data_IF_647398525372
#
_entry.id   IF_647398525372
#
_cell.length_a   1.000
_cell.length_b   1.000
_cell.length_c   1.000
_cell.angle_alpha   90.00
_cell.angle_beta   90.00
_cell.angle_gamma   90.00
#
_symmetry.space_group_name_H-M   'P 1'
#
loop_
_entity.id
_entity.type
_entity.pdbx_description
1 polymer ?
#
# COMPACT_ATOMS: atom_id res chain seq x y z
N UNK A 1 -38.76 14.25 73.30
CA UNK A 1 -39.30 13.27 72.99
C UNK A 1 -37.74 12.25 72.72
N UNK A 2 -37.83 11.48 73.62
CA UNK A 2 -36.61 10.24 73.57
C UNK A 2 -36.67 9.01 73.12
N UNK A 3 -35.45 8.28 72.74
CA UNK A 3 -35.75 6.87 72.32
C UNK A 3 -34.53 6.45 71.99
N UNK A 4 -33.72 5.73 72.89
CA UNK A 4 -32.47 5.03 72.91
C UNK A 4 -32.71 3.58 72.45
N UNK A 5 -31.47 3.28 71.36
CA UNK A 5 -31.75 1.42 71.65
C UNK A 5 -30.25 1.22 72.23
N UNK A 6 -30.59 0.56 73.17
CA UNK A 6 -29.67 -0.47 74.34
C UNK A 6 -28.69 -1.40 73.72
N UNK A 7 -27.34 -1.68 73.99
CA UNK A 7 -25.98 -1.79 73.92
C UNK A 7 -25.65 -3.38 74.15
N UNK A 8 -26.21 -4.52 73.12
CA UNK A 8 -25.55 -5.72 73.71
C UNK A 8 -25.52 -6.97 72.63
N UNK A 9 -24.92 -7.04 72.00
CA UNK A 9 -23.33 -8.06 71.70
C UNK A 9 -22.69 -7.65 70.43
N UNK A 10 -21.74 -7.75 70.83
CA UNK A 10 -19.97 -8.21 70.54
C UNK A 10 -19.51 -9.43 69.63
N UNK A 11 -18.55 -9.86 69.17
CA UNK A 11 -17.71 -9.21 68.54
C UNK A 11 -17.28 -10.20 67.21
N UNK A 12 -16.84 -10.22 65.97
CA UNK A 12 -15.62 -10.85 65.68
C UNK A 12 -14.42 -10.18 64.96
N UNK A 13 -13.18 -10.20 64.97
CA UNK A 13 -11.98 -9.32 64.33
C UNK A 13 -11.52 -10.43 63.19
N UNK A 14 -11.34 -9.29 62.22
CA UNK A 14 -10.70 -9.70 60.90
C UNK A 14 -9.93 -8.59 60.83
N UNK A 15 -8.28 -8.48 61.45
CA UNK A 15 -7.49 -7.58 61.19
C UNK A 15 -7.26 -7.02 59.96
N UNK A 16 -7.04 -5.60 59.95
CA UNK A 16 -6.25 -5.05 58.97
C UNK A 16 -4.40 -4.96 59.20
N UNK A 17 -4.07 -3.89 58.37
CA UNK A 17 -3.86 -3.00 57.65
C UNK A 17 -3.39 -2.35 56.56
N UNK A 18 -3.88 -0.80 55.86
CA UNK A 18 -2.50 -0.26 55.75
C UNK A 18 -2.50 0.32 56.49
N UNK A 19 -1.36 1.58 56.43
CA UNK A 19 -1.00 2.32 55.13
C UNK A 19 0.24 3.13 54.43
N UNK A 20 0.33 3.37 53.80
CA UNK A 20 1.25 4.89 53.11
C UNK A 20 2.39 5.62 54.18
N UNK A 21 3.02 6.39 53.14
CA UNK A 21 3.79 7.22 53.42
C UNK A 21 5.00 7.61 54.23
N UNK A 22 6.33 7.85 54.28
CA UNK A 22 6.83 8.91 52.91
C UNK A 22 8.32 8.69 53.22
N UNK A 23 9.49 9.50 52.41
CA UNK A 23 10.31 10.37 52.83
C UNK A 23 11.45 9.77 53.86
N UNK A 24 12.85 10.03 53.34
CA UNK A 24 14.00 10.99 53.22
C UNK A 24 14.92 10.87 52.24
N UNK A 25 16.07 12.26 52.47
CA UNK A 25 17.01 12.48 51.15
C UNK A 25 18.18 11.96 51.50
N UNK A 26 19.29 11.53 50.13
CA UNK A 26 20.53 12.00 50.09
C UNK A 26 21.64 10.55 50.10
N UNK A 27 22.74 10.50 50.39
CA UNK A 27 23.24 11.38 48.86
C UNK A 27 24.44 10.45 47.99
N UNK A 28 24.85 11.17 47.06
CA UNK A 28 25.59 10.98 45.84
C UNK A 28 27.11 10.27 45.86
N UNK A 29 27.93 10.04 44.90
CA UNK A 29 28.62 9.08 44.80
C UNK A 29 30.00 9.54 45.28
N UNK A 30 30.42 8.59 45.59
CA UNK A 30 32.35 8.46 45.37
C UNK A 30 32.76 7.30 44.93
N UNK A 31 33.83 8.15 43.83
CA UNK A 31 35.12 7.23 42.76
C UNK A 31 36.49 6.48 43.96
N UNK A 32 36.97 5.56 43.78
CA UNK A 32 38.25 5.27 43.88
C UNK A 32 39.30 5.64 42.99
N UNK A 33 40.49 6.29 43.39
CA UNK A 33 41.73 6.50 43.22
C UNK A 33 42.58 5.64 43.18
N UNK A 34 43.57 5.49 42.46
CA UNK A 34 44.97 5.17 42.32
C UNK A 34 45.61 4.21 41.74
N UNK A 35 46.64 4.31 40.75
CA UNK A 35 47.81 5.01 40.45
C UNK A 35 48.51 5.03 39.41
N UNK A 36 49.50 6.64 39.47
CA UNK A 36 50.22 7.09 38.06
C UNK A 36 51.50 6.35 38.77
N UNK A 37 52.79 5.80 37.72
CA UNK A 37 53.60 7.10 37.55
C UNK A 37 54.30 7.09 36.49
N UNK A 38 54.59 8.77 35.89
CA UNK A 38 55.68 9.66 35.62
C UNK A 38 56.65 8.98 34.22
N UNK A 39 56.34 9.77 33.59
CA UNK A 39 57.57 11.00 32.79
C UNK A 39 58.60 10.07 32.05
N UNK A 40 58.65 9.95 30.54
CA UNK A 40 59.65 11.52 30.04
C UNK A 40 61.15 10.92 30.04
N UNK A 41 62.28 11.75 29.07
CA UNK A 41 61.93 12.18 27.47
C UNK A 41 62.56 12.27 26.49
N UNK A 42 62.43 12.92 25.53
CA UNK A 42 63.83 13.65 24.53
C UNK A 42 63.27 13.97 23.41
N UNK A 43 63.12 15.35 22.59
CA UNK A 43 63.60 16.12 21.91
C UNK A 43 64.05 15.89 20.61
N UNK A 44 63.35 17.00 20.24
CA UNK A 44 63.76 17.93 18.65
C UNK A 44 65.18 17.66 18.78
N UNK A 45 65.68 18.15 17.17
CA UNK A 45 64.97 19.24 15.80
C UNK A 45 65.67 19.22 14.53
N UNK A 46 64.75 19.74 13.91
CA UNK A 46 65.04 20.89 12.56
C UNK A 46 65.59 19.93 11.33
N UNK A 47 64.97 20.59 10.08
CA UNK A 47 65.56 20.79 9.35
C UNK A 47 64.92 21.53 7.96
N UNK A 48 64.58 22.60 7.65
CA UNK A 48 64.13 23.13 6.26
C UNK A 48 65.81 24.00 6.11
N UNK A 49 65.79 24.07 4.66
CA UNK A 49 66.16 25.15 3.80
C UNK A 49 65.53 24.81 2.17
N UNK A 50 65.35 25.00 1.24
CA UNK A 50 64.69 26.57 0.81
C UNK A 50 64.41 26.86 -0.67
N UNK A 51 63.65 28.00 -0.69
CA UNK A 51 63.81 28.58 -1.79
C UNK A 51 64.11 28.26 -3.91
N UNK A 52 62.72 28.80 -4.40
CA UNK A 52 62.65 28.83 -5.48
C UNK A 52 61.29 29.15 -6.37
N UNK A 53 61.57 30.30 -6.60
CA UNK A 53 59.67 30.36 -7.56
C UNK A 53 60.57 30.54 -8.83
N UNK A 54 59.90 30.40 -10.23
CA UNK A 54 59.53 31.53 -11.01
C UNK A 54 58.03 31.74 -11.56
N UNK A 55 57.11 33.08 -11.56
CA UNK A 55 56.68 33.44 -12.24
C UNK A 55 56.02 33.25 -13.18
N UNK A 56 54.75 33.60 -13.29
CA UNK A 56 54.15 33.76 -14.63
C UNK A 56 54.70 34.52 -15.93
N UNK A 57 54.49 33.88 -17.28
CA UNK A 57 53.23 35.10 -18.03
C UNK A 57 51.85 34.43 -19.00
N UNK A 58 51.31 35.05 -18.38
CA UNK A 58 49.95 35.43 -19.82
C UNK A 58 50.69 36.50 -20.91
N UNK A 59 50.93 35.43 -22.03
CA UNK A 59 49.43 36.55 -22.72
C UNK A 59 48.88 35.89 -23.62
N UNK A 60 48.15 36.21 -24.68
CA UNK A 60 48.24 36.14 -26.24
C UNK A 60 46.39 35.65 -26.63
N UNK A 61 45.34 36.55 -26.61
CA UNK A 61 44.48 36.28 -27.44
C UNK A 61 44.96 35.56 -28.52
N UNK A 62 44.20 34.62 -29.37
CA UNK A 62 44.36 34.03 -30.91
C UNK A 62 42.89 33.58 -30.71
N UNK A 63 42.27 33.87 -31.87
CA UNK A 63 40.92 33.19 -32.39
C UNK A 63 41.49 32.10 -33.11
N UNK A 64 41.08 31.07 -33.28
CA UNK A 64 40.99 29.61 -33.60
C UNK A 64 40.65 28.88 -34.04
N UNK A 65 39.25 28.79 -35.04
CA UNK A 65 38.51 27.90 -35.68
C UNK A 65 39.40 26.50 -35.48
N UNK A 66 38.75 25.83 -34.86
CA UNK A 66 39.30 24.43 -34.49
C UNK A 66 37.89 23.53 -35.35
N UNK A 67 38.63 22.55 -36.09
CA UNK A 67 37.21 21.87 -36.63
C UNK A 67 37.01 20.82 -36.49
N UNK A 68 35.29 20.32 -36.81
CA UNK A 68 34.83 19.12 -36.02
C UNK A 68 35.72 17.94 -36.48
N UNK A 69 35.84 17.11 -35.61
CA UNK A 69 36.64 15.12 -36.11
C UNK A 69 35.83 14.92 -37.49
N UNK A 70 36.29 14.54 -38.53
CA UNK A 70 35.71 13.73 -39.44
C UNK A 70 35.02 12.43 -38.84
N UNK A 71 33.67 12.02 -38.90
CA UNK A 71 33.02 10.93 -38.91
C UNK A 71 34.47 9.87 -40.08
N UNK A 72 34.70 8.64 -39.43
CA UNK A 72 34.63 7.45 -40.66
C UNK A 72 33.48 6.87 -40.85
N UNK A 73 34.02 6.40 -41.87
CA UNK A 73 32.67 5.49 -42.48
C UNK A 73 32.18 4.14 -41.43
N UNK A 74 31.04 4.30 -41.29
CA UNK A 74 30.52 2.92 -40.65
C UNK A 74 30.65 1.81 -41.41
N UNK A 75 30.55 -0.06 -40.49
CA UNK A 75 31.27 -0.62 -41.00
C UNK A 75 29.69 -1.11 -42.09
N UNK A 76 29.56 -1.80 -42.96
CA UNK A 76 28.75 -2.45 -43.54
C UNK A 76 28.14 -3.59 -43.15
N UNK A 77 27.30 -3.50 -42.00
CA UNK A 77 26.36 -4.35 -42.20
C UNK A 77 25.36 -5.21 -42.90
N UNK A 78 25.93 -5.61 -43.58
CA UNK A 78 25.22 -6.77 -44.76
C UNK A 78 23.93 -7.24 -43.82
N UNK A 79 22.73 -7.80 -44.57
CA UNK A 79 21.74 -8.06 -44.35
C UNK A 79 21.76 -9.98 -43.30
N UNK A 80 21.49 -9.30 -42.18
CA UNK A 80 21.35 -10.52 -41.43
C UNK A 80 20.08 -11.62 -41.34
N UNK A 81 20.45 -12.33 -42.09
CA UNK A 81 19.11 -13.65 -42.36
C UNK A 81 18.36 -13.37 -41.00
N UNK A 82 16.96 -13.21 -40.85
CA UNK A 82 16.23 -13.53 -39.57
C UNK A 82 16.41 -15.39 -40.15
N UNK A 83 16.96 -15.84 -39.22
CA UNK A 83 16.50 -17.13 -38.58
C UNK A 83 15.31 -17.10 -37.99
N UNK A 84 14.57 -18.24 -38.47
CA UNK A 84 13.10 -18.25 -38.18
C UNK A 84 13.09 -19.23 -36.70
N UNK A 85 12.23 -19.31 -35.67
CA UNK A 85 12.28 -19.57 -34.30
C UNK A 85 11.64 -21.16 -34.65
N UNK A 86 12.28 -21.73 -33.30
CA UNK A 86 11.72 -23.29 -33.54
C UNK A 86 10.38 -23.28 -33.07
N UNK A 87 9.05 -24.43 -33.91
CA UNK A 87 8.10 -24.34 -33.82
C UNK A 87 7.76 -25.26 -32.42
N UNK A 88 6.67 -24.93 -31.15
CA UNK A 88 6.81 -25.57 -30.48
C UNK A 88 5.57 -26.95 -30.76
N UNK A 89 5.66 -27.64 -30.22
CA UNK A 89 4.48 -28.67 -30.17
C UNK A 89 3.42 -28.67 -29.73
N UNK A 90 2.29 -28.85 -30.34
CA UNK A 90 0.90 -28.77 -30.02
C UNK A 90 0.54 -29.38 -28.67
N UNK A 91 -0.34 -28.87 -27.87
CA UNK A 91 -0.66 -30.09 -26.51
C UNK A 91 -1.47 -31.12 -27.18
N UNK A 92 -1.49 -32.06 -26.62
CA UNK A 92 -2.16 -33.42 -27.16
C UNK A 92 -3.75 -33.25 -27.03
N UNK A 93 -4.85 -33.69 -27.77
CA UNK A 93 -5.86 -33.48 -27.74
C UNK A 93 -6.66 -34.72 -26.54
N UNK A 94 -7.16 -35.34 -26.16
CA UNK A 94 -7.67 -36.72 -25.25
C UNK A 94 -8.76 -37.33 -26.19
N UNK A 95 -8.60 -38.31 -26.19
CA UNK A 95 -9.10 -39.76 -27.15
C UNK A 95 -10.98 -39.34 -27.51
N UNK A 96 -11.54 -39.14 -28.43
CA UNK A 96 -12.69 -39.53 -28.70
C UNK A 96 -13.07 -40.70 -28.80
N UNK A 97 -14.27 -41.23 -27.94
CA UNK A 97 -15.15 -42.56 -28.35
C UNK A 97 -16.68 -42.23 -29.26
N UNK A 98 -16.53 -42.93 -30.17
CA UNK A 98 -17.81 -42.88 -30.85
C UNK A 98 -19.28 -43.73 -29.85
N UNK A 99 -20.33 -43.86 -29.84
CA UNK A 99 -21.37 -43.33 -30.95
C UNK A 99 -22.47 -44.07 -30.12
N UNK A 100 -23.95 -43.88 -30.57
CA UNK A 100 -24.48 -44.20 -29.74
C UNK A 100 -26.60 -43.50 -30.27
N UNK A 101 -26.51 -43.57 -31.50
CA UNK A 101 -27.86 -42.97 -32.45
C UNK A 101 -29.28 -43.15 -31.21
N UNK A 102 -30.18 -42.03 -31.45
CA UNK A 102 -31.63 -42.30 -30.76
C UNK A 102 -32.43 -41.13 -30.87
N UNK A 103 -32.89 -40.61 -31.77
CA UNK A 103 -34.28 -39.68 -32.14
C UNK A 103 -35.61 -39.98 -30.94
N UNK A 104 -35.62 -38.73 -30.51
CA UNK A 104 -36.70 -38.81 -30.51
C UNK A 104 -37.85 -37.72 -31.11
N UNK A 105 -39.17 -37.34 -30.92
CA UNK A 105 -39.74 -36.83 -32.20
C UNK A 105 -40.54 -35.22 -31.46
N UNK A 106 -40.72 -33.75 -31.96
CA UNK A 106 -41.55 -32.98 -31.59
C UNK A 106 -43.02 -33.40 -31.44
N UNK A 107 -43.35 -31.95 -30.59
CA UNK A 107 -45.31 -31.98 -30.70
C UNK A 107 -45.06 -30.35 -30.58
N UNK A 108 -46.14 -30.48 -31.79
CA UNK A 108 -46.41 -29.13 -32.02
C UNK A 108 -47.38 -27.87 -30.98
N UNK A 109 -47.43 -27.15 -31.85
CA UNK A 109 -48.39 -25.59 -30.97
C UNK A 109 -49.56 -25.44 -31.33
N UNK A 110 -50.32 -25.49 -30.26
CA UNK A 110 -52.01 -24.32 -30.29
C UNK A 110 -52.41 -24.51 -29.22
N UNK A 111 -53.23 -23.21 -28.36
CA UNK A 111 -54.05 -22.67 -27.87
C UNK A 111 -53.81 -21.62 -27.45
N UNK A 112 -54.81 -20.42 -28.70
CA UNK A 112 -55.59 -19.70 -28.34
C UNK A 112 -55.99 -18.75 -27.02
N UNK A 113 -55.99 -17.67 -27.09
CA UNK A 113 -56.93 -17.04 -25.92
C UNK A 113 -58.09 -16.11 -26.80
N UNK A 114 -58.37 -16.13 -26.03
CA UNK A 114 -60.03 -14.94 -26.44
C UNK A 114 -60.32 -14.12 -25.81
N UNK A 115 -60.79 -12.50 -26.60
CA UNK A 115 -61.01 -11.50 -25.34
C UNK A 115 -62.25 -11.01 -25.01
N UNK A 116 -62.13 -10.53 -23.92
CA UNK A 116 -63.07 -9.11 -23.78
C UNK A 116 -64.41 -9.81 -23.37
N UNK A 117 -64.92 -9.11 -22.35
CA UNK A 117 -65.29 -7.67 -22.41
C UNK A 117 -65.50 -6.44 -20.63
N UNK A 118 -65.52 -5.34 -21.10
CA UNK A 118 -66.66 -4.21 -20.64
C UNK A 118 -66.73 -4.29 -18.99
N UNK A 119 -66.37 -2.76 -18.62
CA UNK A 119 -66.70 -1.43 -18.34
C UNK A 119 -67.33 -1.79 -16.85
N UNK A 120 -66.95 -0.65 -15.25
CA UNK A 120 -67.72 -0.51 -14.78
C UNK A 120 -67.21 0.67 -14.26
N UNK A 121 -68.28 2.24 -13.59
CA UNK A 121 -67.55 3.18 -13.38
C UNK A 121 -66.87 3.56 -12.33
N UNK A 122 -66.60 4.76 -11.23
CA UNK A 122 -65.67 5.22 -10.33
C UNK A 122 -66.74 5.48 -9.11
N UNK A 123 -66.01 5.83 -7.87
CA UNK A 123 -66.20 7.27 -7.28
C UNK A 123 -65.11 7.58 -6.38
N UNK A 124 -64.52 9.04 -6.55
CA UNK A 124 -63.63 10.18 -6.07
C UNK A 124 -62.84 9.51 -4.66
N UNK A 125 -61.30 10.00 -4.47
CA UNK A 125 -61.21 10.67 -3.44
C UNK A 125 -59.69 11.52 -3.90
N UNK A 126 -60.08 12.89 -3.33
CA UNK A 126 -59.41 13.49 -3.46
C UNK A 126 -58.44 13.38 -2.46
N UNK A 127 -57.05 14.66 -1.81
CA UNK A 127 -56.30 14.51 -2.26
C UNK A 127 -55.02 14.26 -1.04
N UNK A 128 -54.12 13.00 -0.90
CA UNK A 128 -53.04 13.76 0.07
C UNK A 128 -51.67 14.10 -0.59
N UNK A 129 -51.43 15.15 0.05
CA UNK A 129 -50.36 15.60 -0.52
C UNK A 129 -49.07 15.27 -0.80
N UNK A 130 -48.58 15.28 -1.87
CA UNK A 130 -46.99 14.96 -2.71
C UNK A 130 -46.56 15.81 -1.78
N UNK A 131 -45.58 15.48 -0.79
CA UNK A 131 -44.44 15.88 -0.48
C UNK A 131 -43.29 15.25 -1.69
N UNK A 132 -43.26 16.47 -2.00
CA UNK A 132 -42.35 17.42 -3.45
C UNK A 132 -41.11 16.25 -2.91
N UNK A 133 -40.74 15.27 -3.68
CA UNK A 133 -39.34 14.50 -3.35
C UNK A 133 -38.16 15.77 -3.89
N UNK A 134 -37.94 16.06 -2.94
CA UNK A 134 -36.27 16.62 -3.38
C UNK A 134 -35.73 15.54 -3.83
N UNK A 135 -34.82 16.30 -5.00
CA UNK A 135 -33.83 15.25 -5.71
C UNK A 135 -33.10 14.98 -5.01
N UNK A 136 -32.80 14.09 -4.12
CA UNK A 136 -31.64 13.39 -3.27
C UNK A 136 -30.48 13.47 -3.65
N UNK A 137 -29.54 15.08 -3.21
CA UNK A 137 -28.48 14.91 -4.07
C UNK A 137 -27.69 13.89 -3.25
N UNK A 138 -27.35 13.15 -3.92
CA UNK A 138 -26.30 11.93 -4.19
C UNK A 138 -25.29 11.71 -3.12
N UNK A 139 -25.17 11.78 -1.53
CA UNK A 139 -24.72 11.67 -0.99
C UNK A 139 -23.80 10.12 -0.79
N UNK A 140 -22.85 10.14 -1.42
CA UNK A 140 -22.69 9.08 -1.68
C UNK A 140 -21.75 8.33 -0.12
N UNK A 141 -23.04 7.31 0.58
CA UNK A 141 -23.09 6.48 1.78
C UNK A 141 -21.60 5.83 2.23
N UNK A 142 -21.24 6.70 3.30
CA UNK A 142 -19.75 6.38 3.35
C UNK A 142 -19.46 4.67 3.18
N UNK A 143 -18.41 4.47 3.19
CA UNK A 143 -17.90 2.98 2.84
C UNK A 143 -17.95 2.33 4.56
N UNK A 144 -18.84 1.45 4.64
CA UNK A 144 -19.17 0.91 6.15
C UNK A 144 -18.07 -0.71 6.01
N UNK A 145 -17.71 -1.18 5.15
CA UNK A 145 -16.72 -1.90 4.72
C UNK A 145 -15.20 -1.58 4.17
N UNK A 146 -14.34 -1.86 4.96
CA UNK A 146 -13.16 -2.33 4.16
C UNK A 146 -12.13 -3.36 3.70
N UNK A 147 -12.29 -3.38 2.51
CA UNK A 147 -10.98 -4.34 1.63
C UNK A 147 -9.83 -3.84 1.73
N UNK A 148 -9.11 -5.19 2.55
CA UNK A 148 -7.38 -4.77 1.56
C UNK A 148 -7.17 -5.76 0.89
N UNK A 149 -6.22 -5.48 -0.17
CA UNK A 149 -5.95 -6.23 -1.43
C UNK A 149 -4.50 -6.00 -1.13
N UNK A 150 -3.82 -7.54 -1.24
CA UNK A 150 -2.55 -7.63 -1.24
C UNK A 150 -1.93 -9.27 -2.43
N UNK A 151 -1.31 -9.01 -3.29
CA UNK A 151 -0.97 -10.07 -3.99
C UNK A 151 -0.70 -11.45 -3.69
N UNK A 152 0.12 -11.63 -2.92
CA UNK A 152 1.32 -12.72 -1.91
C UNK A 152 1.23 -12.75 -0.67
N UNK A 153 1.09 -14.13 -0.63
CA UNK A 153 0.79 -15.58 0.88
C UNK A 153 1.74 -14.38 1.69
N UNK A 154 2.78 -14.25 1.21
CA UNK A 154 3.82 -13.57 2.48
C UNK A 154 3.05 -12.07 2.97
N UNK A 155 2.74 -11.34 1.92
CA UNK A 155 2.09 -10.41 2.03
C UNK A 155 1.09 -10.13 3.45
N UNK A 156 -0.69 -11.30 2.61
CA UNK A 156 -1.59 -11.71 3.56
C UNK A 156 -0.96 -12.08 4.77
N UNK A 157 0.01 -12.78 5.10
CA UNK A 157 0.50 -13.13 6.27
C UNK A 157 0.91 -12.10 7.41
N UNK A 158 1.89 -11.12 6.69
CA UNK A 158 2.14 -9.86 6.81
C UNK A 158 1.40 -9.26 7.96
N UNK A 159 -0.04 -9.09 7.04
CA UNK A 159 -1.32 -8.01 7.26
C UNK A 159 -2.22 -8.84 8.20
N UNK A 160 -2.24 -9.95 7.82
CA UNK A 160 -2.97 -11.17 9.31
C UNK A 160 -2.65 -10.93 10.26
N UNK A 161 -1.21 -10.77 10.03
CA UNK A 161 -0.58 -11.44 12.13
C UNK A 161 -0.68 -9.98 12.52
N UNK A 162 -0.62 -8.76 12.17
CA UNK A 162 -1.37 -7.22 12.95
C UNK A 162 -2.25 -7.75 13.56
N UNK A 163 -3.78 -8.47 12.81
CA UNK A 163 -4.92 -8.21 13.79
C UNK A 163 -5.18 -8.72 14.60
N UNK A 164 -4.41 -10.17 14.87
CA UNK A 164 -4.48 -11.21 15.81
C UNK A 164 -3.27 -10.37 17.15
N UNK A 165 -3.09 -9.33 16.86
CA UNK A 165 -1.64 -8.57 18.19
C UNK A 165 -2.38 -7.43 18.69
N UNK A 166 -3.60 -7.29 18.60
CA UNK A 166 -3.98 -5.78 19.19
C UNK A 166 -5.35 -6.64 20.13
N UNK A 167 -5.57 -6.12 21.51
CA UNK A 167 -6.73 -6.19 22.28
C UNK A 167 -7.11 -4.60 21.98
N UNK A 168 -8.25 -4.19 21.36
CA UNK A 168 -8.96 -2.92 21.29
C UNK A 168 -8.76 -2.54 19.39
N UNK A 169 -9.64 -3.11 18.77
CA UNK A 169 -9.90 -2.75 17.30
C UNK A 169 -11.68 -2.45 18.32
N UNK A 170 -11.36 -1.32 18.68
CA UNK A 170 -13.05 -0.50 19.70
C UNK A 170 -13.75 -0.98 18.62
N UNK A 171 -15.61 -0.83 19.11
CA UNK A 171 -16.69 -0.63 18.19
C UNK A 171 -16.54 0.72 17.59
N UNK A 172 -16.78 0.81 16.05
CA UNK A 172 -16.70 1.87 15.10
C UNK A 172 -15.98 1.48 13.87
N UNK A 173 -15.27 0.88 13.82
CA UNK A 173 -14.89 0.09 12.05
C UNK A 173 -15.13 -0.65 11.83
N UNK A 174 -15.94 -0.56 10.86
CA UNK A 174 -16.77 -1.64 10.13
C UNK A 174 -16.02 -3.12 9.75
N UNK A 175 -16.34 -3.94 9.39
CA UNK A 175 -15.69 -5.29 8.71
C UNK A 175 -14.64 -4.64 7.72
N UNK A 176 -13.60 -5.40 8.59
CA UNK A 176 -11.86 -5.73 7.29
C UNK A 176 -11.74 -6.51 6.61
N UNK A 177 -11.88 -6.89 5.54
CA UNK A 177 -11.49 -8.00 4.84
C UNK A 177 -10.50 -7.78 4.21
N UNK A 178 -9.29 -9.11 4.32
CA UNK A 178 -8.26 -9.25 3.50
C UNK A 178 -8.45 -9.98 2.45
N UNK A 179 -7.93 -9.63 1.17
CA UNK A 179 -7.82 -10.40 0.16
C UNK A 179 -6.49 -10.44 -0.67
N UNK A 180 -6.37 -12.20 -0.48
CA UNK A 180 -5.21 -12.62 -1.58
C UNK A 180 -5.67 -12.08 -2.79
N UNK A 181 -5.31 -12.01 -3.79
CA UNK A 181 -5.43 -11.75 -5.40
C UNK A 181 -4.70 -12.56 -5.86
N UNK A 182 -3.19 -13.15 -5.79
CA UNK A 182 -2.09 -13.13 -6.79
C UNK A 182 -1.80 -12.12 -7.64
N UNK A 183 -0.48 -12.68 -7.99
CA UNK A 183 0.69 -11.64 -8.71
C UNK A 183 -0.41 -11.24 -9.67
N UNK A 184 0.06 -10.30 -10.40
CA UNK A 184 -0.11 -9.63 -11.75
C UNK A 184 -1.66 -9.10 -11.28
N UNK A 185 -1.70 -8.25 -12.80
CA UNK A 185 -3.08 -7.21 -12.85
C UNK A 185 -3.84 -7.86 -12.92
N UNK A 186 -4.44 -8.63 -13.78
CA UNK A 186 -5.40 -9.40 -14.46
C UNK A 186 -5.92 -10.58 -13.03
N UNK A 187 -5.19 -11.22 -12.17
CA UNK A 187 -5.07 -11.72 -10.70
C UNK A 187 -6.42 -10.99 -10.12
N UNK A 188 -5.44 -9.19 -9.85
CA UNK A 188 -5.84 -8.27 -9.05
C UNK A 188 -7.48 -7.82 -9.37
N UNK A 189 -7.46 -8.06 -10.82
CA UNK A 189 -8.86 -7.14 -11.35
C UNK A 189 -9.71 -8.39 -10.74
N UNK A 190 -9.82 -9.78 -11.17
CA UNK A 190 -10.53 -10.51 -11.37
C UNK A 190 -10.87 -10.58 -9.57
N UNK A 191 -10.21 -10.86 -8.95
CA UNK A 191 -10.34 -11.51 -7.56
C UNK A 191 -11.00 -9.68 -6.65
N UNK A 192 -10.71 -8.75 -7.25
CA UNK A 192 -11.13 -7.70 -6.57
C UNK A 192 -12.42 -7.27 -7.01
N UNK A 193 -12.78 -7.76 -8.54
CA UNK A 193 -14.06 -7.43 -9.07
C UNK A 193 -15.33 -8.87 -8.60
N UNK A 194 -14.38 -9.75 -8.01
CA UNK A 194 -15.08 -11.09 -7.55
C UNK A 194 -15.63 -10.69 -5.76
N UNK A 195 -14.80 -10.07 -5.10
CA UNK A 195 -14.70 -9.48 -3.57
C UNK A 195 -15.84 -8.57 -3.72
N UNK A 196 -16.20 -7.69 -4.82
CA UNK A 196 -16.76 -6.64 -4.68
C UNK A 196 -18.38 -6.56 -5.12
N UNK A 197 -18.70 -7.72 -5.32
CA UNK A 197 -19.65 -8.30 -6.14
C UNK A 197 -21.09 -8.45 -4.86
N UNK A 198 -20.95 -8.77 -3.82
CA UNK A 198 -21.95 -9.08 -2.52
C UNK A 198 -21.57 -8.13 -1.32
N UNK A 199 -22.25 -7.89 -0.29
CA UNK A 199 -21.96 -7.55 0.71
C UNK A 199 -21.43 -8.54 1.62
N UNK A 200 -20.28 -7.79 2.36
CA UNK A 200 -20.55 -6.04 3.00
C UNK A 200 -19.40 -5.75 1.74
N UNK A 201 -19.01 -6.03 1.24
CA UNK A 201 -18.02 -5.49 0.17
C UNK A 201 -18.43 -4.44 -0.47
N UNK A 202 -19.54 -4.88 -1.22
CA UNK A 202 -20.19 -4.18 -2.32
C UNK A 202 -20.03 -2.47 -2.58
N UNK A 203 -19.69 -2.01 -1.04
CA UNK A 203 -19.72 -0.34 -0.81
C UNK A 203 -18.60 -0.61 -0.11
N UNK A 204 -17.67 -1.35 -0.12
CA UNK A 204 -16.45 -1.01 0.68
C UNK A 204 -15.56 -0.47 0.16
N UNK A 205 -14.69 0.29 0.81
CA UNK A 205 -13.55 1.19 0.61
C UNK A 205 -12.45 0.10 0.36
N UNK A 206 -11.58 0.83 -0.44
CA UNK A 206 -10.47 -0.36 -1.14
C UNK A 206 -8.86 -0.05 -0.60
N UNK A 207 -8.28 -0.54 0.00
CA UNK A 207 -6.67 -0.23 -0.18
C UNK A 207 -5.80 -1.24 -0.88
N UNK A 208 -5.05 -0.96 -2.21
CA UNK A 208 -4.21 -2.00 -2.91
C UNK A 208 -2.93 -1.98 -1.70
N UNK A 209 -2.48 -3.02 -1.18
CA UNK A 209 -0.92 -2.97 -0.40
C UNK A 209 -0.02 -4.29 -0.36
N UNK A 210 1.08 -3.64 -0.20
CA UNK A 210 1.64 -5.28 -0.38
C UNK A 210 3.37 -4.69 -0.87
N UNK A 211 4.38 -5.11 -1.57
CA UNK A 211 5.82 -4.16 -1.89
C UNK A 211 5.23 -4.15 -3.16
N UNK A 212 6.53 -2.96 -3.11
CA UNK A 212 7.31 -2.54 -4.43
C UNK A 212 8.27 -2.36 -4.77
N UNK A 213 9.11 -2.02 -5.80
CA UNK A 213 10.07 -1.05 -6.77
C UNK A 213 10.28 0.22 -6.12
N UNK A 214 11.06 0.76 -5.30
CA UNK A 214 11.48 1.99 -5.57
C UNK A 214 11.63 2.40 -6.54
N UNK A 215 11.53 3.99 -7.51
CA UNK A 215 12.30 4.53 -8.39
C UNK A 215 12.69 5.80 -8.13
N UNK A 216 12.10 6.16 -6.76
CA UNK A 216 13.36 7.77 -6.15
C UNK A 216 14.91 7.37 -5.89
N UNK A 217 15.73 8.10 -6.24
CA UNK A 217 17.26 8.15 -5.36
C UNK A 217 16.71 8.52 -3.46
N UNK A 218 17.79 7.73 -2.91
CA UNK A 218 17.30 7.51 -1.51
C UNK A 218 15.69 7.08 -1.07
N UNK A 219 15.58 6.26 -1.89
CA UNK A 219 14.78 5.35 -1.32
C UNK A 219 15.29 4.00 -0.50
N UNK A 220 14.80 3.57 0.70
CA UNK A 220 15.32 2.05 0.92
C UNK A 220 14.07 1.29 1.51
N UNK A 221 14.64 0.08 1.55
CA UNK A 221 13.41 -1.28 1.71
C UNK A 221 13.04 -1.24 3.14
N UNK A 222 11.69 -1.24 3.32
CA UNK A 222 10.94 -0.65 4.43
C UNK A 222 10.63 0.82 4.31
N UNK A 223 11.04 1.77 3.49
CA UNK A 223 9.97 2.85 2.99
C UNK A 223 8.94 3.03 2.52
N UNK A 224 7.86 3.32 3.00
CA UNK A 224 6.69 3.41 2.39
C UNK A 224 6.13 4.35 1.27
N UNK A 225 5.50 3.93 0.87
CA UNK A 225 4.84 5.07 -0.74
C UNK A 225 3.31 4.75 -0.07
N UNK A 226 2.85 5.95 -0.64
CA UNK A 226 1.35 6.36 -0.51
C UNK A 226 1.21 6.73 -1.77
N UNK A 227 0.19 6.34 -2.36
CA UNK A 227 0.06 6.56 -4.09
C UNK A 227 -1.03 7.77 -3.97
N UNK A 228 -0.84 9.19 -4.44
CA UNK A 228 -1.51 10.27 -4.70
C UNK A 228 -2.44 9.81 -5.88
N UNK A 229 -2.26 9.17 -7.00
CA UNK A 229 -2.65 8.22 -8.03
C UNK A 229 -1.96 6.69 -8.78
N UNK A 230 -2.85 6.15 -9.24
CA UNK A 230 -1.92 4.94 -9.64
C UNK A 230 -2.08 4.99 -10.99
N UNK A 231 -1.15 4.77 -11.57
CA UNK A 231 -1.27 4.64 -13.69
C UNK A 231 -1.25 3.58 -13.92
N UNK A 232 -1.86 3.09 -15.12
CA UNK A 232 -1.49 1.87 -15.75
C UNK A 232 -2.62 1.93 -16.97
N UNK A 233 -2.69 0.60 -17.46
CA UNK A 233 -3.02 0.77 -19.38
C UNK A 233 -4.51 1.06 -19.48
N UNK A 234 -5.49 1.23 -18.13
CA UNK A 234 -6.73 2.00 -18.01
C UNK A 234 -6.95 3.30 -17.90
N UNK A 235 -5.43 4.17 -17.66
CA UNK A 235 -5.28 5.34 -17.16
C UNK A 235 -4.90 5.78 -15.88
N UNK A 236 -4.97 6.76 -15.11
CA UNK A 236 -4.95 7.21 -14.36
C UNK A 236 -6.24 7.41 -13.25
N UNK A 237 -5.67 6.58 -12.08
CA UNK A 237 -6.80 6.55 -10.54
C UNK A 237 -6.60 7.39 -9.39
N UNK A 238 -7.10 8.69 -9.26
CA UNK A 238 -6.33 8.98 -7.57
C UNK A 238 -7.14 8.67 -6.52
N UNK A 239 -6.47 8.59 -5.63
CA UNK A 239 -6.59 8.40 -4.18
C UNK A 239 -6.99 9.09 -3.23
N UNK A 240 -7.50 8.28 -2.59
CA UNK A 240 -9.05 8.79 -2.06
C UNK A 240 -8.23 9.47 -0.22
N UNK A 241 -8.30 10.88 0.19
CA UNK A 241 -7.83 11.56 1.17
C UNK A 241 -6.25 10.79 1.76
N UNK A 242 -5.44 11.21 0.82
CA UNK A 242 -3.81 10.39 0.86
C UNK A 242 -3.20 11.12 1.98
N UNK A 243 -3.32 12.40 2.35
CA UNK A 243 -3.12 13.18 3.57
C UNK A 243 -3.18 12.88 5.15
N UNK A 244 -4.40 11.88 4.94
CA UNK A 244 -5.03 11.33 6.56
C UNK A 244 -3.87 10.34 6.48
N UNK A 245 -4.35 9.31 4.74
CA UNK A 245 -3.29 8.03 5.21
C UNK A 245 -1.81 8.82 5.50
N UNK A 246 -1.43 9.09 4.77
CA UNK A 246 0.27 9.69 5.32
C UNK A 246 0.31 9.87 6.85
N UNK A 247 -0.82 10.61 7.17
CA UNK A 247 -0.50 10.98 8.78
C UNK A 247 -0.62 9.93 10.28
N UNK A 248 -1.79 9.23 9.60
CA UNK A 248 -2.21 7.91 9.92
C UNK A 248 -1.07 6.88 10.41
N UNK A 249 0.14 6.68 8.95
CA UNK A 249 0.84 5.85 9.03
C UNK A 249 2.17 6.54 9.46
N UNK A 250 2.49 8.23 9.67
CA UNK A 250 3.69 8.34 10.56
C UNK A 250 3.46 8.48 11.81
N UNK A 251 2.03 8.08 12.34
CA UNK A 251 2.03 7.79 13.99
C UNK A 251 1.86 6.38 13.64
N UNK A 252 1.25 5.58 13.58
CA UNK A 252 1.75 4.31 14.01
C UNK A 252 3.21 3.42 13.47
N UNK A 253 3.64 4.45 12.29
CA UNK A 253 5.29 3.68 12.51
C UNK A 253 6.40 4.57 12.49
N UNK A 254 6.60 5.38 13.64
CA UNK A 254 7.54 6.26 14.08
C UNK A 254 8.88 5.98 13.67
N UNK A 255 10.03 6.68 12.65
CA UNK A 255 10.88 6.84 11.97
C UNK A 255 10.77 5.77 10.73
N UNK A 256 9.61 6.22 10.44
CA UNK A 256 9.49 5.36 9.22
C UNK A 256 9.43 6.59 8.03
N UNK A 257 9.99 6.47 6.80
CA UNK A 257 9.71 7.53 5.42
C UNK A 257 8.64 7.06 5.08
N UNK A 258 8.04 8.12 4.67
CA UNK A 258 6.77 7.84 4.09
C UNK A 258 6.90 8.98 2.52
N UNK A 259 6.55 8.13 1.49
CA UNK A 259 6.82 9.11 0.11
C UNK A 259 5.55 9.03 -0.64
N UNK A 260 5.51 10.10 -0.99
CA UNK A 260 3.63 10.57 -1.49
C UNK A 260 4.02 10.68 -3.26
N UNK A 261 3.23 10.09 -3.97
CA UNK A 261 3.41 10.50 -4.84
C UNK A 261 3.07 8.88 -5.94
N UNK A 262 3.34 9.17 -7.47
CA UNK A 262 2.60 8.76 -8.66
C UNK A 262 3.50 6.92 -8.75
N UNK A 263 2.33 6.14 -8.63
CA UNK A 263 2.46 4.57 -8.59
C UNK A 263 2.17 4.16 -9.77
N UNK A 264 3.15 3.63 -10.57
CA UNK A 264 2.51 2.94 -11.94
C UNK A 264 2.39 1.32 -11.63
N UNK A 265 1.69 0.59 -12.21
CA UNK A 265 1.21 -0.52 -12.73
C UNK A 265 2.34 -0.94 -14.15
N UNK A 266 3.00 -2.47 -13.95
CA UNK A 266 3.62 -3.22 -14.55
C UNK A 266 2.92 -4.72 -14.61
N UNK A 267 2.57 -4.99 -15.88
CA UNK A 267 2.28 -6.44 -16.06
C UNK A 267 3.94 -7.36 -15.63
N UNK A 268 4.95 -7.08 -15.59
CA UNK A 268 6.28 -7.68 -15.25
C UNK A 268 6.81 -7.07 -14.27
N UNK A 269 8.06 -8.11 -13.42
CA UNK A 269 9.19 -7.09 -12.61
C UNK A 269 9.99 -6.21 -13.59
N UNK A 270 9.99 -4.60 -13.52
CA UNK A 270 10.67 -3.97 -13.83
C UNK A 270 11.94 -3.89 -13.33
N UNK A 271 13.04 -3.99 -14.48
CA UNK A 271 14.40 -3.60 -13.67
C UNK A 271 15.06 -2.81 -14.87
N UNK A 272 16.52 -2.85 -14.07
CA UNK A 272 17.59 -1.55 -15.07
C UNK A 272 16.99 -0.46 -15.80
N UNK A 273 17.58 -0.20 -16.76
CA UNK A 273 17.11 1.05 -18.13
C UNK A 273 15.22 1.04 -18.02
N UNK A 274 14.67 0.14 -17.83
CA UNK A 274 13.16 0.46 -17.76
C UNK A 274 12.82 1.59 -16.63
N UNK A 275 13.21 1.28 -15.02
CA UNK A 275 12.88 1.89 -13.76
C UNK A 275 13.23 3.10 -13.90
N UNK A 276 14.94 3.52 -14.79
CA UNK A 276 15.08 4.99 -15.04
C UNK A 276 13.95 5.77 -16.00
N UNK A 277 12.98 4.68 -16.88
CA UNK A 277 12.57 5.42 -17.69
C UNK A 277 10.71 5.47 -17.32
N UNK A 278 10.93 4.76 -16.60
CA UNK A 278 9.02 4.86 -15.20
C UNK A 278 9.92 5.98 -14.78
N UNK A 279 10.84 6.49 -14.04
CA UNK A 279 11.06 7.70 -13.00
C UNK A 279 10.89 9.17 -13.79
N UNK A 280 11.34 8.55 -15.20
CA UNK A 280 11.23 10.38 -16.05
C UNK A 280 9.94 10.42 -16.08
N UNK A 281 9.07 9.57 -16.11
CA UNK A 281 7.25 9.76 -16.30
C UNK A 281 7.00 10.36 -15.25
N UNK A 282 7.29 10.33 -13.98
CA UNK A 282 7.16 11.22 -12.70
C UNK A 282 6.94 10.12 -11.68
N UNK A 283 7.10 8.86 -12.01
CA UNK A 283 6.34 7.60 -11.12
C UNK A 283 7.52 7.70 -10.11
N UNK A 284 6.88 7.20 -8.91
CA UNK A 284 7.59 7.03 -7.84
C UNK A 284 8.46 5.76 -7.37
N UNK A 285 7.45 5.14 -7.40
CA UNK A 285 7.07 3.21 -7.27
C UNK A 285 6.44 2.74 -8.37
N UNK A 286 6.95 1.32 -8.90
CA UNK A 286 6.08 0.36 -9.74
C UNK A 286 5.90 -0.87 -8.62
N UNK A 287 4.45 -1.36 -9.07
CA UNK A 287 3.96 -2.40 -8.50
C UNK A 287 3.39 -3.37 -9.43
N UNK A 288 3.34 -4.48 -9.89
CA UNK A 288 1.95 -5.21 -10.72
C UNK A 288 0.43 -4.99 -10.64
N UNK A 289 0.40 -4.48 -9.36
CA UNK A 289 -1.46 -5.04 -8.58
C UNK A 289 -2.38 -3.90 -8.33
N UNK A 290 -1.65 -2.39 -7.87
CA UNK A 290 -1.93 -1.16 -7.60
C UNK A 290 -3.15 -0.67 -9.02
N UNK A 291 -2.32 -0.52 -9.54
CA UNK A 291 -3.34 0.34 -10.91
C UNK A 291 -4.50 -0.65 -11.09
N UNK A 292 -4.41 -1.88 -11.26
CA UNK A 292 -5.16 -2.94 -11.58
C UNK A 292 -6.42 -2.97 -10.35
N UNK A 293 -5.76 -3.04 -9.10
CA UNK A 293 -6.66 -3.08 -7.91
C UNK A 293 -7.40 -1.71 -7.96
N UNK A 294 -7.11 -1.02 -8.10
CA UNK A 294 -7.58 0.46 -7.59
C UNK A 294 -8.96 0.93 -8.78
N UNK A 295 -8.37 0.56 -10.32
CA UNK A 295 -9.20 0.55 -11.46
C UNK A 295 -10.49 -0.78 -11.50
N UNK A 296 -10.24 -1.74 -10.86
CA UNK A 296 -11.42 -2.97 -10.66
C UNK A 296 -12.34 -2.05 -9.55
N UNK A 297 -11.86 -1.41 -8.74
CA UNK A 297 -12.68 -1.21 -7.62
C UNK A 297 -13.48 -0.07 -8.39
N UNK A 298 -12.98 0.79 -8.70
CA UNK A 298 -13.85 2.06 -9.47
C UNK A 298 -15.13 1.60 -10.23
N UNK A 299 -14.23 0.71 -11.42
CA UNK A 299 -15.64 -0.10 -11.88
C UNK A 299 -16.80 -0.68 -11.96
N UNK A 300 -16.36 -1.31 -10.51
CA UNK A 300 -17.33 -1.89 -9.78
C UNK A 300 -18.19 -1.02 -8.88
N UNK A 301 -17.71 0.67 -9.00
CA UNK A 301 -18.79 1.88 -8.64
C UNK A 301 -17.91 2.64 -7.87
N UNK A 302 -18.72 4.02 -7.15
CA UNK A 302 -17.64 5.37 -6.96
C UNK A 302 -17.98 4.55 -5.10
N UNK A 303 -16.15 4.39 -5.10
CA UNK A 303 -16.19 4.38 -3.71
C UNK A 303 -14.57 4.90 -3.58
N UNK A 304 -14.36 4.64 -2.04
CA UNK A 304 -12.89 5.59 -1.32
C UNK A 304 -11.94 4.35 -2.14
N UNK A 305 -10.32 4.82 -2.65
CA UNK A 305 -9.77 3.86 -2.75
C UNK A 305 -8.05 4.69 -2.40
N UNK A 306 -7.54 3.74 -2.13
CA UNK A 306 -5.99 4.26 -1.56
C UNK A 306 -4.47 2.83 -2.07
N UNK A 307 -3.74 3.28 -2.33
CA UNK A 307 -2.58 2.35 -2.30
C UNK A 307 -1.30 2.60 -1.91
N UNK A 308 -0.96 1.52 -0.56
CA UNK A 308 0.25 1.96 0.01
C UNK A 308 0.94 0.24 0.05
N UNK A 309 2.02 0.87 -0.53
CA UNK A 309 3.08 0.03 -0.58
C UNK A 309 4.08 0.40 0.44
N UNK A 310 5.23 -0.99 0.77
CA UNK A 310 6.12 -1.04 1.23
C UNK A 310 7.40 -1.34 0.10
N UNK A 311 8.53 -0.50 0.14
CA UNK A 311 9.56 -0.60 -0.90
C UNK A 311 10.28 -1.77 -0.05
N UNK A 312 10.75 -3.01 -1.18
CA UNK A 312 11.52 -3.98 -1.13
C UNK A 312 12.91 -4.02 -1.81
N UNK A 313 12.46 -3.29 -3.30
CA UNK A 313 13.84 -3.19 -3.73
C UNK A 313 13.58 -1.60 -4.07
N UNK A 314 14.91 -1.19 -4.22
CA UNK A 314 15.54 0.31 -4.18
C UNK A 314 16.31 0.50 -5.38
N UNK A 315 16.07 1.36 -6.02
CA UNK A 315 17.26 2.25 -7.28
C UNK A 315 18.67 1.53 -6.92
N UNK A 316 19.16 1.33 -6.15
CA UNK A 316 20.59 1.39 -5.90
C UNK A 316 20.96 -0.37 -5.07
N UNK A 317 20.09 -1.15 -5.30
CA UNK A 317 20.22 -2.59 -4.77
C UNK A 317 19.26 -3.63 -5.84
N UNK A 318 19.56 -3.21 -7.29
CA UNK A 318 18.58 -4.14 -8.25
C UNK A 318 19.02 -5.85 -7.53
N UNK A 319 18.18 -6.65 -6.90
CA UNK A 319 18.09 -8.61 -6.52
C UNK A 319 19.37 -8.79 -7.43
N UNK A 320 20.52 -8.13 -6.44
CA UNK A 320 21.48 -9.58 -6.67
C UNK A 320 22.45 -9.06 -4.67
N UNK A 321 22.53 -10.19 -4.09
CA UNK A 321 23.61 -10.46 -2.98
C UNK A 321 23.03 -9.86 -1.52
N UNK A 322 22.19 -11.10 -0.99
CA UNK A 322 22.63 -10.88 0.70
C UNK A 322 22.10 -10.61 1.88
N UNK A 323 22.65 -9.02 1.54
CA UNK A 323 21.60 -7.55 1.78
C UNK A 323 19.70 -7.49 1.77
N UNK A 324 19.47 -8.59 0.61
CA UNK A 324 17.99 -8.56 0.53
C UNK A 324 17.12 -9.06 1.47
N UNK A 325 18.48 -10.54 2.15
CA UNK A 325 17.03 -10.68 3.46
C UNK A 325 16.72 -9.88 4.23
N UNK A 326 17.89 -8.96 4.59
CA UNK A 326 17.57 -8.04 5.63
C UNK A 326 16.87 -6.95 5.32
N UNK A 327 16.73 -6.15 4.18
CA UNK A 327 15.64 -5.73 2.99
C UNK A 327 14.27 -6.42 3.30
N UNK A 328 14.31 -7.48 2.87
CA UNK A 328 12.92 -8.08 2.93
C UNK A 328 12.73 -8.04 4.42
N UNK A 329 12.84 -8.42 5.02
CA UNK A 329 12.40 -8.31 6.68
C UNK A 329 12.04 -7.42 7.15
N UNK A 330 12.90 -6.26 6.97
CA UNK A 330 12.51 -4.73 6.67
C UNK A 330 11.16 -4.56 6.69
N UNK A 331 10.64 -4.61 5.17
CA UNK A 331 9.79 -4.30 4.43
C UNK A 331 8.73 -5.00 5.09
N UNK A 332 8.79 -6.43 5.47
CA UNK A 332 7.66 -7.59 6.47
C UNK A 332 7.33 -6.65 7.19
N UNK A 333 8.11 -6.48 8.04
CA UNK A 333 7.88 -5.80 9.68
C UNK A 333 7.04 -4.69 9.06
N UNK A 334 7.21 -3.74 8.31
CA UNK A 334 6.73 -2.59 8.30
C UNK A 334 5.40 -2.74 7.82
N UNK A 335 5.09 -3.89 6.76
CA UNK A 335 3.36 -4.36 6.20
C UNK A 335 2.91 -4.89 6.94
N UNK A 336 3.28 -5.75 8.05
CA UNK A 336 2.99 -5.87 9.08
C UNK A 336 2.14 -5.26 10.49
N UNK A 337 2.52 -3.92 10.17
CA UNK A 337 2.40 -2.69 11.11
C UNK A 337 1.60 -1.57 10.97
N UNK A 338 1.16 -1.50 9.11
CA UNK A 338 0.42 -0.72 8.60
C UNK A 338 -0.60 -0.58 8.76
N UNK A 339 -1.31 -1.75 9.40
CA UNK A 339 -3.36 -1.89 9.64
C UNK A 339 -3.69 -0.90 10.61
N UNK A 340 -3.13 -0.54 11.32
CA UNK A 340 -3.68 0.15 12.47
C UNK A 340 -4.03 1.76 11.94
N UNK A 341 -3.47 2.04 10.48
CA UNK A 341 -3.34 3.12 9.39
C UNK A 341 -4.27 3.12 8.77
N UNK A 342 -4.47 1.84 8.29
CA UNK A 342 -5.49 1.66 7.04
C UNK A 342 -7.18 1.61 8.25
N UNK A 343 -7.01 1.18 9.36
CA UNK A 343 -8.08 1.76 10.14
C UNK A 343 -8.30 2.70 10.26
N UNK A 344 -7.86 3.48 10.72
CA UNK A 344 -7.69 5.16 11.15
C UNK A 344 -8.13 5.81 9.74
N UNK A 345 -7.65 5.72 8.47
CA UNK A 345 -7.85 6.08 7.42
C UNK A 345 -9.24 6.07 7.31
N UNK A 346 -9.64 4.43 7.54
CA UNK A 346 -11.64 4.23 7.18
C UNK A 346 -12.18 4.72 8.06
N UNK A 347 -11.72 5.01 9.60
CA UNK A 347 -12.90 5.73 10.17
C UNK A 347 -12.83 7.41 9.78
N UNK A 348 -11.87 7.73 8.97
CA UNK A 348 -11.68 9.29 8.83
C UNK A 348 -12.86 9.32 7.80
N UNK A 349 -12.72 8.17 6.56
CA UNK A 349 -14.37 8.17 6.14
C UNK A 349 -15.65 8.43 5.89
N UNK A 350 -15.70 8.16 7.43
CA UNK A 350 -17.00 7.74 8.43
C UNK A 350 -17.56 9.08 8.69
N UNK A 351 -16.37 10.29 8.80
CA UNK A 351 -16.53 11.36 9.84
C UNK A 351 -16.96 12.44 8.62
N UNK A 352 -18.07 13.07 8.67
CA UNK A 352 -18.86 14.27 8.09
C UNK A 352 -17.43 15.32 8.04
N UNK A 353 -16.88 16.05 6.82
CA UNK A 353 -16.08 16.88 6.78
C UNK A 353 -16.28 17.99 7.33
N UNK A 354 -15.69 18.12 8.33
CA UNK A 354 -16.43 19.65 8.97
C UNK A 354 -15.47 20.87 7.89
#
# INVERSE_FOLDING_TARGET
MAGEPDPRRAPEAGDGPGPARAASAGPGPRAERGAEPRRAPGSRPVARPGTGTPREPVPGSGAGCAARPARGPAPDLGPVRAQEPPQRPAPGAPPSARSGAGTPPRPRPGARTEPQPGAGPLPASDPESGTASDPESGAVRPPEALLVACALGIEHLALRSSRAAGPGAGAGAGPVTLLRTGMGPEQARRAVSAALRSEPLRTAAVIASGFCAGLAPGMHPGDLVVADETRGPHGTTPCTATDALVAALARALPGRTVHTGPLTGSDHVVRGPERAALRATGALAVDMESAATLHAALAAGPRPVAAVRVVVDAPEHELVRIGTVRGGISAFRVLRAVLPAFLEWHRSLLLPRR
#
